data_IF_447538193466
#
_entry.id   IF_447538193466
#
_cell.length_a   1.000
_cell.length_b   1.000
_cell.length_c   1.000
_cell.angle_alpha   90.00
_cell.angle_beta   90.00
_cell.angle_gamma   90.00
#
_symmetry.space_group_name_H-M   'P 1'
#
loop_
_entity.id
_entity.type
_entity.pdbx_description
1 polymer ?
#
# COMPACT_ATOMS: atom_id res chain seq x y z
N UNK A 1 -19.61 12.80 7.06
CA UNK A 1 -18.55 13.09 7.04
C UNK A 1 -17.62 12.01 6.91
N UNK A 2 -17.55 11.71 5.44
CA UNK A 2 -16.04 10.55 5.56
C UNK A 2 -14.97 10.89 5.09
N UNK A 3 -14.13 10.36 5.88
CA UNK A 3 -12.52 10.28 5.66
C UNK A 3 -11.70 9.16 4.98
N UNK A 4 -11.11 9.44 4.17
CA UNK A 4 -9.85 8.08 3.76
C UNK A 4 -8.86 8.11 4.21
N UNK A 5 -8.15 7.23 5.33
CA UNK A 5 -7.24 7.85 5.97
C UNK A 5 -5.59 7.15 5.61
N UNK A 6 -5.03 7.42 4.63
CA UNK A 6 -3.49 6.71 4.63
C UNK A 6 -2.65 7.07 5.85
N UNK A 7 -2.69 5.89 7.00
CA UNK A 7 -2.08 5.83 7.85
C UNK A 7 -0.22 5.41 8.15
N UNK A 8 0.53 5.63 6.75
CA UNK A 8 1.82 5.53 6.58
C UNK A 8 1.47 3.85 6.33
N UNK A 9 3.59 3.30 6.02
CA UNK A 9 3.90 2.00 5.79
C UNK A 9 3.85 1.55 6.56
N UNK A 10 3.57 0.35 7.07
CA UNK A 10 3.33 -0.58 7.95
C UNK A 10 2.87 0.24 9.24
N UNK A 11 3.31 -0.67 10.71
CA UNK A 11 2.65 -0.27 11.74
C UNK A 11 3.57 -0.26 12.93
N UNK A 12 5.30 -0.02 12.24
CA UNK A 12 6.48 -0.53 13.35
C UNK A 12 6.91 1.04 13.57
N UNK A 13 6.65 2.04 12.89
CA UNK A 13 7.57 3.18 13.15
C UNK A 13 5.91 4.26 13.32
N UNK A 14 5.71 4.81 14.38
CA UNK A 14 4.60 6.22 14.33
C UNK A 14 5.41 6.84 13.73
N UNK A 15 6.16 7.39 13.27
CA UNK A 15 6.96 9.27 12.66
C UNK A 15 6.28 8.58 11.23
N UNK A 16 5.94 7.68 10.79
CA UNK A 16 5.39 7.52 9.07
C UNK A 16 4.07 8.10 8.54
N UNK A 17 3.10 8.68 10.07
CA UNK A 17 2.10 8.70 9.88
C UNK A 17 2.19 10.50 9.88
N UNK A 18 1.01 11.37 9.35
CA UNK A 18 0.83 12.34 8.89
C UNK A 18 0.43 13.01 9.63
N UNK A 19 0.62 14.15 9.90
CA UNK A 19 -0.17 15.13 11.06
C UNK A 19 -1.48 15.29 10.49
N UNK A 20 -1.70 15.49 9.40
CA UNK A 20 -3.17 15.35 9.02
C UNK A 20 -4.09 14.20 9.70
N UNK A 21 -3.59 13.39 8.72
CA UNK A 21 -4.09 11.68 9.07
C UNK A 21 -4.07 11.58 11.09
N UNK A 22 -3.75 12.06 12.02
CA UNK A 22 -3.80 11.89 13.40
C UNK A 22 -4.47 12.98 13.54
N UNK A 23 -4.81 14.42 13.02
CA UNK A 23 -5.91 15.47 13.67
C UNK A 23 -6.90 14.69 13.03
N UNK A 24 -7.25 14.24 11.54
CA UNK A 24 -8.59 13.37 11.52
C UNK A 24 -8.81 12.32 12.23
N UNK A 25 -7.78 11.79 12.49
CA UNK A 25 -8.44 10.30 13.40
C UNK A 25 -9.05 10.92 14.60
N UNK A 26 -7.96 12.18 15.69
CA UNK A 26 -8.65 12.61 16.84
C UNK A 26 -10.24 12.91 16.47
N UNK A 27 -10.70 13.99 15.65
CA UNK A 27 -11.58 14.35 15.27
C UNK A 27 -12.77 13.19 14.58
N UNK A 28 -12.75 11.72 15.06
CA UNK A 28 -13.28 11.31 14.24
C UNK A 28 -14.10 10.44 15.25
N UNK A 29 -15.75 10.12 14.78
CA UNK A 29 -16.58 9.84 15.71
C UNK A 29 -16.50 8.28 15.76
N UNK A 30 -16.53 7.91 14.61
CA UNK A 30 -15.85 6.50 14.24
C UNK A 30 -14.99 5.89 13.31
N UNK A 31 -14.44 4.81 14.13
CA UNK A 31 -12.97 4.60 13.27
C UNK A 31 -13.17 3.16 12.01
N UNK A 32 -13.30 2.99 11.26
CA UNK A 32 -13.03 1.56 10.07
C UNK A 32 -11.97 1.26 9.60
N UNK A 33 -11.67 -0.03 10.63
CA UNK A 33 -10.22 -0.48 10.04
C UNK A 33 -10.16 -2.20 10.32
N UNK A 34 -8.92 -2.81 9.49
CA UNK A 34 -8.34 -3.92 9.76
C UNK A 34 -8.23 -4.02 11.20
N UNK A 35 -7.76 -5.09 12.11
CA UNK A 35 -7.63 -5.32 13.42
C UNK A 35 -5.96 -4.83 13.67
N UNK A 36 -5.52 -4.67 12.72
CA UNK A 36 -3.77 -4.44 12.71
C UNK A 36 -3.70 -2.87 12.47
N UNK A 37 -4.94 -2.31 11.57
CA UNK A 37 -5.00 -0.70 11.64
C UNK A 37 -5.38 -0.13 12.88
N UNK A 38 -6.14 -0.95 13.39
CA UNK A 38 -6.92 -0.40 14.64
C UNK A 38 -6.41 0.03 15.93
N UNK A 39 -5.41 -1.39 15.90
CA UNK A 39 -4.87 -1.78 16.84
C UNK A 39 -3.66 -0.08 16.93
N UNK A 40 -3.13 -0.06 15.86
CA UNK A 40 -1.78 0.87 15.53
C UNK A 40 -2.78 2.90 15.62
N UNK A 41 -3.94 2.94 15.47
CA UNK A 41 -5.00 4.24 15.79
C UNK A 41 -5.50 4.53 17.11
N UNK A 42 -5.34 3.30 18.04
CA UNK A 42 -5.77 3.21 19.61
C UNK A 42 -5.51 4.34 20.28
N UNK A 43 -4.48 4.66 20.40
CA UNK A 43 -3.74 5.74 20.97
C UNK A 43 -3.75 7.53 21.08
N UNK A 44 -4.14 7.14 19.54
CA UNK A 44 -5.01 8.85 19.11
C UNK A 44 -6.09 9.18 19.15
N UNK A 45 -7.21 8.29 19.62
CA UNK A 45 -8.72 8.19 19.41
C UNK A 45 -9.07 7.24 20.52
N UNK A 46 -9.31 7.30 21.63
CA UNK A 46 -9.87 6.22 22.89
C UNK A 46 -11.23 6.23 23.08
N UNK A 47 -11.89 7.76 22.32
CA UNK A 47 -13.05 7.62 22.64
C UNK A 47 -13.96 7.19 20.94
N UNK A 48 -13.32 6.82 20.21
CA UNK A 48 -14.28 6.93 19.07
C UNK A 48 -14.69 5.21 18.76
N UNK A 49 -16.15 5.15 18.22
CA UNK A 49 -16.46 4.10 18.19
C UNK A 49 -15.80 3.30 17.13
N UNK A 50 -15.08 2.37 17.09
CA UNK A 50 -14.16 1.10 16.68
C UNK A 50 -14.80 0.20 15.57
N UNK A 51 -14.55 0.06 14.57
CA UNK A 51 -15.70 -0.95 13.54
C UNK A 51 -14.75 -1.83 12.89
N UNK A 52 -14.34 -3.01 13.49
CA UNK A 52 -13.74 -4.06 12.17
C UNK A 52 -14.15 -4.28 11.23
N UNK A 53 -13.44 -4.38 10.26
CA UNK A 53 -14.27 -5.51 8.91
C UNK A 53 -13.58 -6.50 8.91
N UNK A 54 -13.84 -7.92 8.56
CA UNK A 54 -13.17 -8.80 7.72
C UNK A 54 -13.33 -8.95 6.43
N UNK A 55 -14.50 -8.20 5.49
CA UNK A 55 -14.49 -8.14 4.48
C UNK A 55 -14.11 -6.31 3.86
N UNK A 56 -14.10 -6.16 2.40
CA UNK A 56 -13.79 -5.24 1.67
C UNK A 56 -14.93 -4.13 1.60
N UNK A 57 -16.15 -4.90 1.16
CA UNK A 57 -17.24 -5.03 1.27
C UNK A 57 -18.36 -4.46 2.57
N UNK A 58 -17.81 -4.77 3.50
CA UNK A 58 -18.86 -4.49 4.63
C UNK A 58 -18.35 -2.93 5.30
N UNK A 59 -17.32 -2.77 4.56
CA UNK A 59 -17.12 -0.92 5.14
C UNK A 59 -18.02 -0.11 4.13
N UNK A 60 -18.35 -0.44 3.20
CA UNK A 60 -19.88 0.52 2.17
C UNK A 60 -20.84 0.61 3.40
N UNK A 61 -21.52 -0.71 3.67
CA UNK A 61 -22.48 -0.85 4.83
C UNK A 61 -22.60 0.46 6.12
N UNK A 62 -21.41 -0.39 6.74
CA UNK A 62 -20.65 0.86 7.74
C UNK A 62 -20.95 2.24 7.28
N UNK A 63 -20.34 2.73 6.04
CA UNK A 63 -20.84 4.00 5.70
C UNK A 63 -21.97 4.57 5.74
N UNK A 64 -23.11 3.39 4.89
CA UNK A 64 -24.60 3.85 4.70
C UNK A 64 -25.09 4.21 6.06
N UNK A 65 -25.00 2.96 6.92
CA UNK A 65 -25.45 3.01 8.01
C UNK A 65 -25.08 3.98 9.17
N UNK A 66 -23.98 5.16 9.02
CA UNK A 66 -23.55 5.56 9.42
C UNK A 66 -23.16 7.44 9.22
N UNK A 67 -24.25 7.55 7.99
CA UNK A 67 -24.16 8.97 7.29
C UNK A 67 -23.87 9.68 8.01
N UNK A 68 -24.20 10.18 8.98
CA UNK A 68 -24.23 11.79 9.81
C UNK A 68 -23.57 11.74 10.75
N UNK A 69 -22.13 10.64 10.78
CA UNK A 69 -20.94 10.70 11.61
C UNK A 69 -20.02 11.17 10.91
N UNK A 70 -18.78 11.80 11.67
CA UNK A 70 -17.59 11.80 10.98
C UNK A 70 -16.82 10.15 11.16
N UNK A 71 -16.44 9.82 9.88
CA UNK A 71 -15.79 8.44 9.96
C UNK A 71 -14.55 8.47 9.25
N UNK A 72 -13.71 8.08 10.33
CA UNK A 72 -12.17 7.56 9.30
C UNK A 72 -12.34 6.21 9.00
N UNK A 73 -11.78 6.09 7.40
CA UNK A 73 -11.77 4.59 7.04
C UNK A 73 -10.09 4.37 6.35
N UNK A 74 -9.66 3.46 7.79
CA UNK A 74 -8.12 3.21 7.52
C UNK A 74 -7.15 2.56 6.61
N UNK A 75 -6.58 3.53 6.14
CA UNK A 75 -5.71 2.24 4.66
C UNK A 75 -4.35 2.36 5.08
N UNK A 76 -3.56 1.55 4.82
CA UNK A 76 -2.31 1.08 4.91
C UNK A 76 -1.91 2.01 3.73
N UNK A 77 -0.42 2.50 4.16
CA UNK A 77 0.53 3.86 3.29
C UNK A 77 -0.61 5.08 2.69
N UNK A 78 -0.77 5.13 0.98
CA UNK A 78 -1.77 6.00 0.23
C UNK A 78 -2.73 5.16 0.13
N UNK A 79 -3.89 5.66 0.27
CA UNK A 79 -5.39 5.01 -0.05
C UNK A 79 -5.36 5.46 -1.79
N UNK A 80 -4.86 6.38 -2.43
CA UNK A 80 -5.00 6.25 -3.73
C UNK A 80 -4.26 5.98 -4.45
N UNK A 81 -3.34 4.80 -3.97
CA UNK A 81 -2.33 4.18 -4.79
C UNK A 81 -2.02 2.99 -4.71
N UNK A 82 -3.30 2.08 -5.59
CA UNK A 82 -3.46 1.19 -5.48
C UNK A 82 -4.34 0.52 -4.38
N UNK A 83 -4.37 1.68 -3.42
CA UNK A 83 -5.13 1.14 -2.57
C UNK A 83 -7.05 1.55 -2.40
N UNK A 84 -7.78 1.49 -1.07
CA UNK A 84 -9.08 1.32 -1.20
C UNK A 84 -9.90 2.66 -1.46
N UNK A 85 -9.22 3.61 -1.64
CA UNK A 85 -9.74 4.82 -2.10
C UNK A 85 -10.89 4.63 -3.07
N UNK A 86 -10.52 4.27 -4.47
CA UNK A 86 -11.35 3.42 -5.66
C UNK A 86 -12.35 2.86 -5.56
N UNK A 87 -12.35 1.99 -4.74
CA UNK A 87 -13.10 0.99 -4.02
C UNK A 87 -14.33 1.63 -3.65
N UNK A 88 -14.02 2.59 -2.51
CA UNK A 88 -14.61 3.24 -1.54
C UNK A 88 -15.87 4.81 -2.89
N UNK A 89 -14.98 5.21 -3.39
CA UNK A 89 -15.69 6.08 -4.13
C UNK A 89 -16.13 5.77 -4.75
N UNK A 90 -16.00 4.48 -5.62
CA UNK A 90 -17.26 3.97 -7.01
C UNK A 90 -18.14 4.13 -6.50
N UNK A 91 -18.41 2.97 -5.07
CA UNK A 91 -19.90 2.74 -4.60
C UNK A 91 -20.19 3.85 -3.43
N UNK A 92 -19.99 4.77 -3.58
CA UNK A 92 -20.23 5.62 -2.73
C UNK A 92 -20.93 6.73 -3.01
N UNK A 93 -20.77 6.78 -4.72
CA UNK A 93 -21.41 7.80 -5.61
C UNK A 93 -22.87 8.17 -5.36
N UNK A 94 -23.50 9.53 -5.06
CA UNK A 94 -23.05 10.49 -5.47
C UNK A 94 -22.67 11.63 -4.14
N UNK A 95 -21.99 10.71 -3.27
CA UNK A 95 -21.71 11.46 -1.90
C UNK A 95 -19.88 12.70 -2.05
N UNK A 96 -20.64 13.52 -2.18
CA UNK A 96 -19.71 15.01 -2.20
C UNK A 96 -18.77 14.56 -0.96
N UNK A 97 -18.99 14.43 0.11
CA UNK A 97 -18.42 14.73 1.77
C UNK A 97 -17.14 13.60 1.84
N UNK A 98 -16.75 13.02 0.81
CA UNK A 98 -16.17 11.99 1.34
C UNK A 98 -14.25 12.78 0.80
N UNK A 99 -13.43 13.02 1.20
CA UNK A 99 -11.92 13.46 1.14
C UNK A 99 -10.96 12.27 1.87
N UNK A 100 -10.03 12.54 1.03
CA UNK A 100 -8.70 11.76 1.20
C UNK A 100 -7.40 11.81 1.62
N UNK A 101 -7.28 11.92 2.68
CA UNK A 101 -6.19 12.23 3.59
C UNK A 101 -4.92 11.12 3.09
N UNK A 102 -3.63 11.37 2.55
CA UNK A 102 -2.60 11.15 1.77
C UNK A 102 -1.99 10.48 3.09
N UNK A 103 -1.35 9.05 2.81
CA UNK A 103 -0.28 8.75 3.89
C UNK A 103 1.27 8.24 2.81
N UNK A 104 2.00 8.19 3.02
CA UNK A 104 3.57 7.66 2.75
C UNK A 104 3.58 6.17 2.18
N UNK A 105 3.58 5.83 0.97
CA UNK A 105 3.16 4.74 0.40
C UNK A 105 4.68 3.69 1.12
N UNK A 106 4.40 2.23 0.69
CA UNK A 106 5.28 1.31 1.11
C UNK A 106 6.66 1.32 -0.13
N UNK A 107 5.91 1.88 -1.20
CA UNK A 107 7.26 2.91 -2.37
C UNK A 107 8.02 3.56 -2.72
N UNK A 108 7.47 4.49 -1.56
CA UNK A 108 8.00 6.06 -1.31
C UNK A 108 8.85 5.71 0.00
N UNK A 109 8.58 5.04 0.96
CA UNK A 109 9.22 4.54 1.98
C UNK A 109 10.70 3.76 1.90
N UNK A 110 10.10 3.02 0.65
CA UNK A 110 11.52 1.52 0.17
C UNK A 110 12.85 2.73 -0.34
N UNK A 111 12.04 3.57 -1.50
CA UNK A 111 13.12 4.41 -2.26
C UNK A 111 13.64 5.47 -1.05
N UNK A 112 13.28 5.96 -0.19
CA UNK A 112 13.85 6.43 0.51
C UNK A 112 15.05 6.27 1.63
N UNK A 113 14.78 4.28 1.78
CA UNK A 113 15.49 3.74 2.46
C UNK A 113 16.88 3.48 1.41
N UNK A 114 16.76 3.47 0.31
CA UNK A 114 17.60 3.11 -0.66
C UNK A 114 17.88 4.39 -1.32
N UNK A 115 17.70 5.79 -0.93
CA UNK A 115 18.64 6.79 -0.99
C UNK A 115 18.20 6.85 -2.81
N UNK A 116 17.21 6.45 -3.52
CA UNK A 116 17.52 5.96 -5.15
C UNK A 116 16.15 7.11 -5.02
N UNK A 117 15.99 8.32 -6.49
CA UNK A 117 15.44 9.08 -6.83
C UNK A 117 14.13 8.10 -7.72
N UNK A 118 12.54 8.61 -7.19
CA UNK A 118 11.48 8.41 -7.71
C UNK A 118 11.14 8.76 -9.21
N UNK A 119 11.94 9.41 -9.99
CA UNK A 119 12.23 10.57 -11.00
C UNK A 119 11.93 8.85 -11.87
N UNK A 120 11.33 9.46 -12.91
CA UNK A 120 10.89 8.09 -14.44
C UNK A 120 10.37 6.68 -13.58
N UNK A 121 9.76 7.08 -12.67
CA UNK A 121 9.24 5.84 -11.71
C UNK A 121 8.01 5.15 -12.51
N UNK A 122 7.67 4.06 -13.43
CA UNK A 122 6.55 3.33 -13.51
C UNK A 122 6.01 2.65 -11.94
N UNK A 123 4.86 2.72 -12.02
CA UNK A 123 3.73 1.94 -10.54
C UNK A 123 3.21 0.92 -11.07
N UNK A 124 3.40 -0.46 -10.94
CA UNK A 124 1.64 -1.49 -11.00
C UNK A 124 1.90 -1.71 -10.15
N UNK A 125 0.72 -2.66 -9.86
CA UNK A 125 0.39 -3.78 -9.20
C UNK A 125 0.03 -5.00 -9.54
N UNK A 126 0.32 -6.42 -8.63
CA UNK A 126 -0.27 -7.50 -9.42
C UNK A 126 -1.49 -8.05 -9.14
N UNK A 127 -2.19 -7.29 -7.80
CA UNK A 127 -3.49 -7.43 -7.12
C UNK A 127 -4.85 -7.10 -8.37
N UNK A 128 -5.10 -8.93 -9.17
CA UNK A 128 -6.08 -8.60 -10.12
C UNK A 128 -6.35 -7.93 -11.24
N UNK A 129 -4.70 -7.84 -11.45
CA UNK A 129 -4.33 -6.92 -12.82
C UNK A 129 -3.52 -7.85 -13.77
N UNK A 130 -3.14 -7.65 -14.99
CA UNK A 130 -2.51 -8.18 -15.62
C UNK A 130 -1.51 -7.22 -16.05
N UNK A 131 -0.17 -7.58 -16.13
CA UNK A 131 1.06 -6.55 -15.76
C UNK A 131 1.42 -6.74 -17.84
N UNK A 132 1.72 -5.23 -17.90
CA UNK A 132 2.18 -4.64 -19.39
C UNK A 132 3.58 -4.92 -19.71
N UNK A 133 3.90 -6.09 -20.07
CA UNK A 133 5.30 -6.78 -20.06
C UNK A 133 6.21 -5.61 -21.25
N UNK A 134 5.43 -5.19 -22.24
CA UNK A 134 5.92 -3.84 -22.62
C UNK A 134 6.63 -2.76 -22.31
N UNK A 135 5.79 -1.94 -20.66
CA UNK A 135 5.85 -1.06 -20.69
C UNK A 135 7.16 -1.26 -19.19
N UNK A 136 6.83 -2.58 -18.28
CA UNK A 136 7.99 -3.00 -17.28
C UNK A 136 9.32 -2.72 -18.35
N UNK A 137 9.54 -3.51 -19.39
CA UNK A 137 10.53 -3.57 -20.01
C UNK A 137 11.15 -2.09 -20.64
N UNK A 138 10.34 -1.62 -20.98
CA UNK A 138 11.08 -0.47 -21.56
C UNK A 138 11.58 0.79 -20.13
N UNK A 139 10.65 0.88 -19.23
CA UNK A 139 11.17 1.41 -18.37
C UNK A 139 12.31 1.29 -17.39
N UNK A 140 12.50 2.22 -16.96
CA UNK A 140 14.53 1.93 -15.91
C UNK A 140 14.08 2.28 -14.71
N UNK A 141 12.62 2.62 -14.16
CA UNK A 141 12.57 1.70 -12.76
C UNK A 141 11.09 1.49 -12.55
N UNK A 142 10.36 -0.05 -11.90
CA UNK A 142 9.22 0.01 -11.64
C UNK A 142 9.27 -0.21 -10.36
N UNK A 143 8.07 0.14 -9.88
CA UNK A 143 7.46 -0.53 -8.57
C UNK A 143 6.35 -1.49 -8.86
N UNK A 144 6.39 -2.57 -7.81
CA UNK A 144 5.03 -3.78 -8.14
C UNK A 144 4.93 -3.57 -6.67
N UNK A 145 3.50 -3.29 -6.42
CA UNK A 145 2.53 -3.78 -5.57
C UNK A 145 2.00 -5.28 -5.28
N UNK A 146 2.52 -6.37 -4.50
CA UNK A 146 2.60 -7.36 -4.94
C UNK A 146 1.59 -8.17 -3.69
N UNK A 147 0.77 -9.26 -4.41
CA UNK A 147 0.16 -10.20 -3.42
C UNK A 147 0.62 -11.59 -3.26
N UNK A 148 0.27 -12.51 -2.33
CA UNK A 148 0.62 -13.50 -1.97
C UNK A 148 0.43 -14.94 -3.35
N UNK A 149 0.03 -14.32 -4.57
CA UNK A 149 0.01 -15.27 -5.48
C UNK A 149 1.07 -14.69 -6.66
N UNK A 150 2.30 -13.89 -6.36
CA UNK A 150 2.88 -13.09 -7.11
C UNK A 150 4.47 -14.30 -6.96
N UNK A 151 4.52 -14.89 -8.05
CA UNK A 151 6.02 -15.57 -8.35
C UNK A 151 7.15 -14.82 -8.78
N UNK A 152 8.07 -14.05 -8.23
CA UNK A 152 8.95 -13.34 -8.38
C UNK A 152 10.21 -14.04 -9.63
N UNK A 153 10.10 -15.40 -9.79
CA UNK A 153 10.47 -15.97 -10.57
C UNK A 153 10.22 -15.83 -11.90
N UNK A 154 8.95 -15.89 -12.31
CA UNK A 154 8.37 -15.62 -13.54
C UNK A 154 8.25 -14.24 -14.02
N UNK A 155 8.49 -13.40 -13.06
CA UNK A 155 8.67 -11.76 -13.52
C UNK A 155 10.36 -11.82 -14.32
N UNK A 156 10.88 -12.05 -13.10
CA UNK A 156 11.94 -12.63 -13.38
C UNK A 156 12.36 -13.07 -15.21
N UNK A 157 11.89 -13.94 -15.54
CA UNK A 157 11.70 -15.05 -16.24
C UNK A 157 11.71 -14.01 -17.70
N UNK A 158 10.71 -12.70 -17.55
CA UNK A 158 10.17 -12.38 -18.34
C UNK A 158 11.35 -10.98 -18.71
N UNK A 159 12.20 -10.28 -17.71
CA UNK A 159 13.17 -10.06 -17.90
C UNK A 159 14.23 -10.83 -18.58
N UNK A 160 14.81 -11.43 -18.30
CA UNK A 160 15.79 -12.89 -19.16
C UNK A 160 15.50 -13.01 -20.58
N UNK A 161 14.08 -13.66 -20.77
CA UNK A 161 13.87 -13.96 -21.98
C UNK A 161 13.96 -12.88 -23.11
N UNK A 162 14.00 -11.45 -22.36
CA UNK A 162 14.45 -10.18 -23.44
C UNK A 162 15.64 -9.91 -23.05
N UNK A 163 16.68 -10.13 -23.15
CA UNK A 163 18.20 -10.25 -22.95
C UNK A 163 18.35 -9.24 -21.14
N UNK A 164 17.36 -9.11 -20.85
CA UNK A 164 17.27 -8.34 -19.51
C UNK A 164 18.29 -8.52 -18.43
N UNK A 165 18.80 -8.16 -17.51
CA UNK A 165 19.37 -8.63 -16.16
C UNK A 165 19.03 -7.82 -14.84
N UNK A 166 18.18 -7.07 -14.75
CA UNK A 166 17.86 -5.84 -14.14
C UNK A 166 18.18 -6.22 -12.84
N UNK A 167 18.24 -5.64 -11.52
CA UNK A 167 18.32 -5.26 -10.06
C UNK A 167 16.74 -5.77 -9.75
N UNK A 168 16.91 -6.52 -8.78
CA UNK A 168 15.32 -6.79 -8.39
C UNK A 168 15.52 -6.63 -6.99
N UNK A 169 14.81 -5.17 -6.16
CA UNK A 169 15.13 -5.09 -4.84
C UNK A 169 13.66 -5.22 -4.38
N UNK A 170 13.82 -5.87 -3.02
CA UNK A 170 12.68 -6.84 -2.26
C UNK A 170 12.52 -5.96 -1.14
N UNK A 171 11.54 -5.08 -0.91
CA UNK A 171 11.26 -4.62 0.93
C UNK A 171 10.08 -5.68 1.60
N UNK A 172 10.63 -6.35 2.25
CA UNK A 172 9.73 -7.27 3.02
C UNK A 172 9.33 -6.49 4.77
N UNK A 173 8.05 -6.59 4.78
CA UNK A 173 7.84 -6.09 6.14
C UNK A 173 8.36 -4.51 6.31
N UNK A 174 8.47 -3.85 5.46
CA UNK A 174 8.99 -2.30 5.50
C UNK A 174 7.68 -1.82 6.98
N UNK A 175 9.09 -1.11 7.17
CA UNK A 175 8.85 -0.09 8.42
C UNK A 175 8.42 -1.43 10.04
N UNK A 176 8.31 -2.17 9.81
CA UNK A 176 7.99 -3.04 11.28
C UNK A 176 9.83 -3.42 11.80
N UNK A 177 9.92 -3.88 12.44
CA UNK A 177 10.92 -4.85 13.75
C UNK A 177 11.86 -5.77 13.26
N UNK A 178 10.89 -6.37 11.67
CA UNK A 178 11.70 -7.38 11.37
C UNK A 178 11.96 -7.40 9.81
N UNK A 179 11.77 -5.77 9.23
CA UNK A 179 12.29 -5.08 7.96
C UNK A 179 13.40 -5.63 7.31
N UNK A 180 13.17 -6.26 6.09
CA UNK A 180 14.26 -7.29 5.59
C UNK A 180 14.33 -6.21 3.94
N UNK A 181 15.55 -6.12 3.82
CA UNK A 181 15.42 -5.31 1.99
C UNK A 181 16.71 -6.45 1.69
N UNK A 182 16.27 -6.96 0.53
CA UNK A 182 17.20 -8.01 -0.56
C UNK A 182 17.05 -7.55 -1.87
N UNK A 183 18.75 -7.70 -2.15
CA UNK A 183 19.29 -6.87 -3.51
C UNK A 183 19.59 -7.88 -4.26
N UNK A 184 18.79 -8.59 -5.53
CA UNK A 184 19.25 -9.41 -6.30
C UNK A 184 19.31 -9.43 -7.87
N UNK A 185 19.91 -9.93 -8.48
CA UNK A 185 19.75 -9.63 -9.98
C UNK A 185 18.76 -10.24 -10.67
N UNK A 186 18.08 -10.71 -11.67
CA UNK A 186 17.35 -11.29 -11.97
C UNK A 186 18.04 -12.56 -12.03
N UNK A 187 18.83 -13.17 -12.88
CA UNK A 187 19.43 -14.65 -13.47
C UNK A 187 19.31 -15.57 -11.47
N UNK A 188 19.62 -13.99 -10.35
CA UNK A 188 19.87 -14.88 -8.92
C UNK A 188 18.43 -15.29 -8.80
N UNK A 189 17.24 -14.95 -8.55
CA UNK A 189 16.17 -15.25 -8.48
C UNK A 189 15.46 -16.64 -9.00
N UNK A 190 15.16 -17.74 -8.14
CA UNK A 190 14.86 -19.19 -7.95
C UNK A 190 13.18 -19.14 -7.67
N UNK A 191 12.93 -20.09 -8.05
CA UNK A 191 11.52 -21.04 -7.79
C UNK A 191 11.42 -21.16 -5.86
N UNK A 192 12.43 -21.07 -5.43
CA UNK A 192 12.50 -21.94 -4.00
C UNK A 192 12.50 -20.74 -3.54
N UNK A 193 12.72 -19.05 -3.99
CA UNK A 193 12.43 -17.89 -3.20
C UNK A 193 11.42 -17.54 -2.67
N UNK A 194 10.77 -17.40 -1.56
CA UNK A 194 9.60 -17.19 -0.56
C UNK A 194 9.90 -16.01 -0.11
N UNK A 195 8.98 -14.64 -0.08
CA UNK A 195 9.04 -13.45 0.18
C UNK A 195 7.94 -13.33 1.36
N UNK A 196 8.19 -12.65 2.37
CA UNK A 196 6.58 -11.98 3.51
C UNK A 196 6.39 -10.71 2.90
N UNK A 197 5.26 -10.58 2.68
CA UNK A 197 4.78 -9.07 2.58
C UNK A 197 5.44 -7.95 1.58
N UNK A 198 5.61 -8.15 0.73
CA UNK A 198 6.81 -7.49 0.20
C UNK A 198 6.31 -6.49 -0.55
N UNK A 199 7.40 -5.43 -1.29
CA UNK A 199 7.39 -4.42 -2.33
C UNK A 199 8.35 -4.99 -3.33
N UNK A 200 8.32 -5.04 -4.42
CA UNK A 200 9.37 -4.93 -5.74
C UNK A 200 9.85 -3.50 -5.86
N UNK A 201 10.69 -2.73 -5.97
CA UNK A 201 11.25 -2.21 -7.09
C UNK A 201 12.42 -3.36 -8.40
N UNK A 202 12.42 -3.38 -9.74
CA UNK A 202 12.94 -3.06 -10.26
C UNK A 202 13.65 -1.98 -11.27
N UNK A 203 15.07 -1.81 -11.05
CA UNK A 203 16.06 -1.51 -12.12
C UNK A 203 16.56 -1.70 -12.85
N UNK A 204 16.32 -1.27 -14.37
CA UNK A 204 16.77 -1.57 -15.23
C UNK A 204 17.89 -0.60 -15.52
N UNK A 205 19.43 -0.84 -15.26
CA UNK A 205 20.61 -0.05 -15.90
C UNK A 205 21.04 -0.06 -17.12
#
# INVERSE_FOLDING_TARGET
MIYIVGIGTGFGDYSDITLRAVQVIKDSEIIVGSARQLDFVKKYNSQAKIVKYEKIIEIIEILKDNSNSIISVLASGNPSLYGIADFIIQRMKPYEDIQIIPGISSVEYLFSKLKISMNDLYTTSFHGRKIDEELILKSKKTAFFTDNKTKLYDLAKIYLNNNLNPKFIIGENLSYPNEKITILNADKITTDDEFEMYILIVVNE
#
